data_IF_674489564935
#
_entry.id   IF_674489564935
#
_cell.length_a   1.000
_cell.length_b   1.000
_cell.length_c   1.000
_cell.angle_alpha   90.00
_cell.angle_beta   90.00
_cell.angle_gamma   90.00
#
_symmetry.space_group_name_H-M   'P 1'
#
loop_
_entity.id
_entity.type
_entity.pdbx_description
1 polymer ?
#
# COMPACT_ATOMS: atom_id res chain seq x y z
N UNK A 1 -11.95 -14.12 -14.05
CA UNK A 1 -12.39 -14.09 -12.74
C UNK A 1 -13.15 -13.13 -13.17
N UNK A 2 -14.79 -13.17 -11.96
CA UNK A 2 -15.70 -12.17 -11.80
C UNK A 2 -15.06 -11.36 -10.79
N UNK A 3 -15.64 -9.75 -10.83
CA UNK A 3 -15.29 -8.66 -10.14
C UNK A 3 -15.60 -8.92 -8.57
N UNK A 4 -16.75 -10.21 -8.32
CA UNK A 4 -16.51 -10.06 -6.84
C UNK A 4 -15.58 -10.95 -6.28
N UNK A 5 -14.49 -11.67 -7.22
CA UNK A 5 -13.41 -11.93 -6.65
C UNK A 5 -12.50 -11.30 -6.41
N UNK A 6 -12.21 -10.43 -7.61
CA UNK A 6 -11.26 -9.09 -6.67
C UNK A 6 -11.81 -8.10 -5.77
N UNK A 7 -12.85 -8.07 -5.53
CA UNK A 7 -13.07 -7.56 -4.63
C UNK A 7 -12.98 -8.28 -3.22
N UNK A 8 -13.13 -9.20 -3.09
CA UNK A 8 -12.48 -10.48 -2.25
C UNK A 8 -11.18 -10.14 -2.20
N UNK A 9 -10.33 -10.32 -2.73
CA UNK A 9 -8.72 -9.74 -2.83
C UNK A 9 -8.57 -8.61 -1.98
N UNK A 10 -9.40 -7.52 -2.72
CA UNK A 10 -8.96 -6.17 -1.90
C UNK A 10 -9.45 -6.26 -0.53
N UNK A 11 -10.70 -6.80 -0.40
CA UNK A 11 -11.01 -6.63 1.27
C UNK A 11 -9.94 -7.45 2.33
N UNK A 12 -9.50 -8.59 1.68
CA UNK A 12 -8.15 -9.14 2.41
C UNK A 12 -7.12 -8.43 2.32
N UNK A 13 -6.46 -7.71 1.82
CA UNK A 13 -5.35 -6.79 1.44
C UNK A 13 -6.07 -5.77 2.39
N UNK A 14 -6.92 -4.96 2.35
CA UNK A 14 -7.68 -3.89 3.34
C UNK A 14 -7.52 -4.84 4.99
N UNK A 15 -8.10 -5.95 5.23
CA UNK A 15 -7.47 -6.21 6.36
C UNK A 15 -6.45 -6.42 7.04
N UNK A 16 -5.69 -7.40 6.41
CA UNK A 16 -4.38 -7.45 6.35
C UNK A 16 -3.29 -5.68 6.84
N UNK A 17 -3.74 -4.98 6.22
CA UNK A 17 -3.12 -3.39 6.27
C UNK A 17 -3.44 -2.73 7.37
N UNK A 18 -4.62 -2.92 7.60
CA UNK A 18 -5.39 -2.55 9.32
C UNK A 18 -4.84 -3.41 10.29
N UNK A 19 -4.53 -4.71 9.75
CA UNK A 19 -3.80 -5.67 11.51
C UNK A 19 -2.60 -5.45 11.19
N UNK A 20 -2.04 -4.89 10.74
CA UNK A 20 -0.55 -4.56 10.70
C UNK A 20 -0.64 -3.02 11.44
N UNK A 21 -1.11 -2.30 11.08
CA UNK A 21 -1.41 -0.64 11.88
C UNK A 21 -1.61 -1.10 13.23
N UNK A 22 -3.31 -1.94 13.11
CA UNK A 22 -3.23 -2.26 14.82
C UNK A 22 -2.46 -3.21 15.70
N UNK A 23 -1.76 -3.89 14.74
CA UNK A 23 -1.07 -4.94 15.81
C UNK A 23 0.25 -3.99 16.16
N UNK A 24 -0.20 -3.40 17.58
CA UNK A 24 1.11 -2.88 18.06
C UNK A 24 0.67 -1.35 18.28
N UNK A 25 0.43 -0.51 19.30
CA UNK A 25 0.89 0.64 18.71
C UNK A 25 2.44 0.89 19.01
N UNK A 26 2.80 1.96 18.55
CA UNK A 26 4.24 2.28 18.37
C UNK A 26 4.46 2.42 19.64
N UNK A 27 5.70 1.21 20.04
CA UNK A 27 6.61 1.34 21.04
C UNK A 27 7.34 2.32 20.65
N UNK A 28 6.97 3.63 20.26
CA UNK A 28 7.70 4.65 21.11
C UNK A 28 7.37 4.76 22.31
N UNK A 29 8.07 3.81 22.82
CA UNK A 29 8.65 4.27 24.53
C UNK A 29 9.54 5.43 24.25
N UNK A 30 9.31 6.90 24.41
CA UNK A 30 10.07 7.24 24.71
C UNK A 30 10.60 7.42 26.15
N UNK A 31 10.79 6.01 26.13
CA UNK A 31 11.81 5.65 27.46
C UNK A 31 13.10 5.24 27.00
N UNK A 32 14.32 5.72 26.77
CA UNK A 32 15.07 5.57 26.36
C UNK A 32 16.08 6.93 26.67
N UNK A 33 16.04 8.03 27.37
CA UNK A 33 16.65 8.90 27.82
C UNK A 33 17.96 8.19 28.86
N UNK A 34 17.97 6.97 28.83
CA UNK A 34 19.09 6.77 30.38
C UNK A 34 20.09 5.51 29.78
N UNK A 35 20.16 4.82 28.18
CA UNK A 35 21.09 3.95 27.76
C UNK A 35 22.07 4.51 26.46
N UNK A 36 22.88 5.25 26.56
CA UNK A 36 24.05 5.61 25.55
C UNK A 36 24.30 4.30 24.91
N UNK A 37 23.94 3.96 23.71
CA UNK A 37 24.16 3.03 23.27
C UNK A 37 25.52 3.97 22.04
N UNK A 38 26.43 3.17 21.84
CA UNK A 38 27.48 3.45 20.92
C UNK A 38 27.05 4.07 19.65
N UNK A 39 27.60 4.98 19.00
CA UNK A 39 26.99 6.14 17.98
C UNK A 39 26.36 4.82 16.88
N UNK A 40 27.02 3.56 16.43
CA UNK A 40 26.70 2.77 15.98
C UNK A 40 25.21 2.09 15.94
N UNK A 41 24.49 2.09 17.16
CA UNK A 41 23.06 2.08 17.67
C UNK A 41 22.63 2.86 17.48
N UNK A 42 22.78 4.08 17.62
CA UNK A 42 21.95 5.40 17.51
C UNK A 42 21.77 5.38 15.77
N UNK A 43 22.67 5.52 15.28
CA UNK A 43 22.72 5.26 13.67
C UNK A 43 21.41 4.00 13.01
N UNK A 44 21.53 2.45 13.85
CA UNK A 44 20.93 1.55 13.40
C UNK A 44 19.35 1.92 13.99
N UNK A 45 19.41 2.51 14.71
CA UNK A 45 17.84 3.15 15.14
C UNK A 45 17.42 4.03 14.55
N UNK A 46 17.68 4.95 14.18
CA UNK A 46 17.53 6.01 12.91
C UNK A 46 16.89 5.16 11.83
N UNK A 47 17.96 4.39 11.27
CA UNK A 47 17.54 3.99 10.30
C UNK A 47 16.24 2.89 10.22
N UNK A 48 16.02 1.95 10.92
CA UNK A 48 14.56 1.33 11.08
C UNK A 48 13.72 1.98 11.46
N UNK A 49 13.83 3.62 12.53
CA UNK A 49 12.00 4.04 12.32
C UNK A 49 11.94 4.45 11.02
N UNK A 50 13.27 5.07 10.12
CA UNK A 50 12.92 5.46 8.52
C UNK A 50 12.37 4.45 8.12
N UNK A 51 12.87 3.33 7.89
CA UNK A 51 12.04 2.07 7.06
C UNK A 51 10.88 1.96 7.89
N UNK A 52 10.61 1.77 8.35
CA UNK A 52 9.16 1.54 9.81
C UNK A 52 8.29 3.00 8.42
N UNK A 53 8.60 3.88 9.12
CA UNK A 53 7.87 4.93 8.29
C UNK A 53 7.24 5.06 6.94
N UNK A 54 8.57 4.46 6.13
CA UNK A 54 8.52 4.26 4.66
C UNK A 54 7.10 3.24 4.49
N UNK A 55 7.46 2.32 5.04
CA UNK A 55 6.65 1.16 5.08
C UNK A 55 4.64 1.14 5.69
N UNK A 56 4.42 2.30 6.13
CA UNK A 56 3.69 2.98 6.59
C UNK A 56 3.07 3.59 5.53
N UNK A 57 3.90 4.67 5.14
CA UNK A 57 3.25 5.53 4.22
C UNK A 57 2.85 4.94 2.68
N UNK A 58 3.82 3.75 2.46
CA UNK A 58 3.46 2.65 1.20
C UNK A 58 2.24 2.04 1.74
N UNK A 59 1.98 1.88 3.02
CA UNK A 59 0.57 1.07 3.37
C UNK A 59 -0.50 1.72 3.30
N UNK A 60 -0.43 2.84 3.58
CA UNK A 60 -1.52 3.67 3.59
C UNK A 60 -1.96 4.13 2.02
N UNK A 61 -0.75 4.39 1.11
CA UNK A 61 -1.59 4.45 -0.37
C UNK A 61 -1.99 3.44 -1.33
N UNK A 62 -1.35 1.57 -0.54
CA UNK A 62 -1.73 0.93 -0.90
C UNK A 62 -3.58 1.06 -0.53
N UNK A 63 -3.54 1.25 0.60
CA UNK A 63 -4.99 1.11 1.29
C UNK A 63 -6.53 2.32 0.63
N UNK A 64 -5.83 3.28 0.53
CA UNK A 64 -6.38 4.67 -0.41
C UNK A 64 -6.32 3.94 -2.20
N UNK A 65 -5.38 2.91 -2.34
CA UNK A 65 -6.10 2.32 -4.06
C UNK A 65 -6.89 1.64 -3.85
N UNK A 66 -7.31 0.69 -2.54
CA UNK A 66 -7.89 -0.07 -2.62
C UNK A 66 -9.53 0.25 -2.29
N UNK A 67 -9.35 1.29 -1.52
CA UNK A 67 -10.79 2.03 -0.89
C UNK A 67 -11.46 2.48 -2.74
N UNK A 68 -10.31 3.24 -3.41
CA UNK A 68 -10.54 3.69 -4.53
C UNK A 68 -11.06 2.91 -5.74
N UNK A 69 -10.58 1.48 -5.84
CA UNK A 69 -10.79 0.28 -6.30
C UNK A 69 -12.20 -0.08 -5.95
N UNK A 70 -12.45 0.03 -4.76
CA UNK A 70 -13.51 -0.84 -4.36
C UNK A 70 -15.04 0.24 -4.98
N UNK A 71 -14.72 1.52 -4.32
CA UNK A 71 -15.38 2.61 -5.13
C UNK A 71 -15.84 2.38 -6.73
N UNK A 72 -14.84 2.39 -7.98
CA UNK A 72 -14.73 2.05 -8.91
C UNK A 72 -15.74 0.87 -9.49
N UNK A 73 -15.70 -0.29 -8.69
CA UNK A 73 -16.48 -1.46 -8.71
C UNK A 73 -17.60 -0.75 -9.09
N UNK A 74 -18.16 -0.56 -7.73
CA UNK A 74 -19.54 0.17 -7.33
C UNK A 74 -20.25 1.13 -8.67
N UNK A 75 -18.88 1.88 -9.17
CA UNK A 75 -19.35 3.09 -10.18
C UNK A 75 -19.40 2.31 -11.80
N UNK A 76 -19.11 0.96 -12.02
CA UNK A 76 -18.92 0.19 -13.35
C UNK A 76 -17.69 0.42 -13.88
N UNK A 77 -17.31 1.50 -12.89
CA UNK A 77 -15.78 2.00 -13.66
C UNK A 77 -14.15 1.18 -13.50
N UNK A 78 -14.38 -0.50 -13.22
CA UNK A 78 -13.17 -1.15 -12.35
C UNK A 78 -12.72 -1.42 -13.51
N UNK A 79 -11.36 -1.56 -13.50
CA UNK A 79 -10.38 -1.81 -15.14
C UNK A 79 -10.58 -0.64 -15.91
N UNK A 80 -10.38 0.43 -15.27
CA UNK A 80 -10.14 1.59 -16.45
C UNK A 80 -8.78 2.30 -16.06
N UNK A 81 -7.65 2.70 -16.68
CA UNK A 81 -6.81 3.64 -16.34
C UNK A 81 -7.00 4.85 -16.08
N UNK A 82 -6.29 5.46 -14.67
CA UNK A 82 -7.08 6.82 -14.61
C UNK A 82 -6.17 8.04 -15.72
N UNK A 83 -4.98 7.45 -16.43
CA UNK A 83 -3.90 8.27 -17.46
C UNK A 83 -4.76 8.19 -18.65
N UNK A 84 -4.55 7.19 -19.39
CA UNK A 84 -5.12 7.13 -20.61
C UNK A 84 -6.47 7.06 -21.33
N UNK A 85 -7.32 6.47 -19.93
CA UNK A 85 -8.70 5.66 -19.97
C UNK A 85 -8.76 4.80 -20.64
N UNK A 86 -7.55 3.80 -21.16
CA UNK A 86 -7.85 2.65 -21.30
C UNK A 86 -8.11 1.27 -20.71
N UNK A 87 -8.40 -0.05 -20.96
CA UNK A 87 -8.52 -0.90 -20.45
C UNK A 87 -7.55 -1.69 -19.67
N UNK A 88 -7.70 -1.82 -18.54
CA UNK A 88 -6.27 -2.46 -17.44
C UNK A 88 -6.32 -4.00 -18.01
N UNK A 89 -4.89 -4.35 -18.12
CA UNK A 89 -4.67 -5.79 -18.29
C UNK A 89 -5.36 -6.57 -17.73
N UNK A 90 -6.08 -7.72 -18.08
CA UNK A 90 -6.54 -8.67 -16.64
C UNK A 90 -5.61 -9.46 -15.81
N UNK A 91 -4.34 -9.44 -16.58
CA UNK A 91 -3.29 -9.90 -16.37
C UNK A 91 -2.43 -9.43 -14.69
N UNK A 92 -2.71 -8.03 -14.91
CA UNK A 92 -2.24 -7.13 -13.95
C UNK A 92 -3.60 -7.19 -12.94
N UNK A 93 -4.98 -6.95 -12.90
CA UNK A 93 -5.57 -6.90 -12.13
C UNK A 93 -5.48 -8.04 -11.42
N UNK A 94 -5.60 -9.23 -12.07
CA UNK A 94 -4.92 -10.38 -11.32
C UNK A 94 -3.66 -10.68 -10.14
N UNK A 95 -2.73 -9.68 -10.37
CA UNK A 95 -1.53 -9.64 -9.83
C UNK A 95 -1.40 -8.34 -8.97
N UNK A 96 -2.31 -7.29 -8.91
CA UNK A 96 -2.22 -6.11 -8.47
C UNK A 96 -3.93 -5.62 -8.83
N UNK A 97 -4.96 -5.94 -7.56
CA UNK A 97 -6.60 -5.59 -8.25
C UNK A 97 -6.51 -4.03 -7.91
N UNK A 98 -5.69 -3.74 -6.79
CA UNK A 98 -5.83 -1.78 -6.70
C UNK A 98 -5.35 -1.13 -7.87
N UNK A 99 -4.69 -1.49 -8.92
CA UNK A 99 -4.11 -0.89 -9.70
C UNK A 99 -4.83 0.14 -10.15
N UNK A 100 -4.52 1.28 -10.61
CA UNK A 100 -5.08 2.59 -10.67
C UNK A 100 -4.49 2.83 -12.55
N UNK A 101 -3.82 2.85 -12.90
CA UNK A 101 -3.25 2.80 -14.24
C UNK A 101 -2.96 1.38 -15.00
N UNK A 102 -2.71 1.64 -16.44
CA UNK A 102 -2.10 0.66 -17.26
C UNK A 102 -0.68 0.34 -16.99
N UNK A 103 -0.34 -0.95 -17.38
CA UNK A 103 1.26 -1.12 -17.54
C UNK A 103 2.13 0.31 -18.48
N UNK A 104 1.57 0.65 -19.13
CA UNK A 104 2.29 1.71 -20.25
C UNK A 104 2.05 2.85 -19.68
N UNK A 105 1.42 3.86 -19.06
CA UNK A 105 1.22 4.80 -18.16
C UNK A 105 2.01 4.64 -16.78
N UNK A 106 2.31 3.54 -16.44
CA UNK A 106 3.02 3.45 -14.85
C UNK A 106 4.67 3.22 -15.67
N UNK A 107 5.14 2.64 -16.43
CA UNK A 107 6.44 2.29 -17.22
C UNK A 107 6.21 3.78 -17.50
N UNK A 108 5.86 4.55 -18.21
CA UNK A 108 6.30 6.12 -18.42
C UNK A 108 6.32 7.03 -17.40
N UNK A 109 5.87 6.84 -16.31
CA UNK A 109 6.10 7.70 -14.80
C UNK A 109 7.48 6.83 -14.15
N UNK A 110 7.67 5.83 -14.98
CA UNK A 110 8.79 5.44 -14.41
C UNK A 110 10.13 5.34 -15.00
N UNK A 111 10.09 6.77 -15.68
CA UNK A 111 11.03 6.94 -16.76
C UNK A 111 11.69 8.34 -16.57
#
# INVERSE_FOLDING_TARGET
>A
MSISQYKDALLRKRAEILSEVGGKPLQTTMDNNTRQGDLADQASGNNEVHIRLKLKQTDAKILQAIEEALYRMEKSNYGECLDCGEAIAPARLNAIPWTRMCITCKEKQAS
#
